data_IF_063969347448
#
_entry.id   IF_063969347448
#
_cell.length_a   1.000
_cell.length_b   1.000
_cell.length_c   1.000
_cell.angle_alpha   90.00
_cell.angle_beta   90.00
_cell.angle_gamma   90.00
#
_symmetry.space_group_name_H-M   'P 1'
#
loop_
_entity.id
_entity.type
_entity.pdbx_description
1 polymer ?
#
# COMPACT_ATOMS: atom_id res chain seq x y z
N UNK A 1 6.55 -1.91 -7.23
CA UNK A 1 6.05 -0.80 -8.10
C UNK A 1 6.98 0.69 -7.06
N UNK A 2 6.57 0.89 -6.37
CA UNK A 2 7.26 1.93 -5.34
C UNK A 2 9.00 1.79 -5.39
N UNK A 3 9.32 0.53 -5.14
CA UNK A 3 10.59 0.49 -4.71
C UNK A 3 11.54 0.02 -6.37
N UNK A 4 10.54 -0.46 -7.68
CA UNK A 4 11.23 -0.55 -8.91
C UNK A 4 11.40 1.08 -9.03
N UNK A 5 10.08 2.21 -8.80
CA UNK A 5 10.48 3.54 -9.34
C UNK A 5 11.50 3.87 -8.56
N UNK A 6 12.01 4.18 -7.00
CA UNK A 6 13.16 4.65 -6.13
C UNK A 6 14.01 3.86 -6.79
N UNK A 7 14.04 2.36 -7.55
CA UNK A 7 15.94 2.02 -7.58
C UNK A 7 15.76 2.50 -9.17
N UNK A 8 14.83 2.83 -9.93
CA UNK A 8 14.94 3.20 -11.22
C UNK A 8 15.50 4.91 -11.15
N UNK A 9 14.98 5.89 -10.14
CA UNK A 9 15.42 7.20 -9.80
C UNK A 9 17.14 7.19 -9.50
N UNK A 10 17.09 6.39 -8.62
CA UNK A 10 18.65 5.91 -7.83
C UNK A 10 19.59 5.61 -8.52
N UNK A 11 19.51 4.70 -9.54
CA UNK A 11 20.41 4.22 -10.61
C UNK A 11 20.91 5.22 -11.62
N UNK A 12 19.69 5.68 -11.94
CA UNK A 12 19.52 7.07 -13.09
C UNK A 12 20.28 8.08 -12.68
N UNK A 13 20.11 8.32 -11.45
CA UNK A 13 21.21 9.60 -10.42
C UNK A 13 22.34 9.04 -10.17
N UNK A 14 22.63 8.14 -10.32
CA UNK A 14 24.28 7.68 -10.22
C UNK A 14 24.83 6.75 -11.83
N UNK A 15 23.72 7.67 -12.57
CA UNK A 15 24.27 6.98 -14.01
C UNK A 15 24.38 5.31 -14.22
N UNK A 16 24.12 4.50 -13.45
CA UNK A 16 24.01 3.15 -13.62
C UNK A 16 23.52 2.69 -15.37
N UNK A 17 23.88 1.81 -15.83
CA UNK A 17 23.32 1.72 -17.21
C UNK A 17 22.35 0.97 -17.70
N UNK A 18 21.61 1.13 -17.94
CA UNK A 18 20.06 0.45 -18.07
C UNK A 18 19.11 0.36 -17.04
N UNK A 19 19.65 1.69 -16.35
CA UNK A 19 18.48 1.84 -15.07
C UNK A 19 17.09 1.23 -15.19
N UNK A 20 16.38 2.07 -15.95
CA UNK A 20 14.80 1.17 -16.25
C UNK A 20 14.91 -0.42 -16.31
N UNK A 21 15.46 -0.93 -16.89
CA UNK A 21 15.73 -2.53 -16.60
C UNK A 21 16.20 -2.60 -15.87
N UNK A 22 16.94 -2.54 -14.68
CA UNK A 22 16.79 -2.61 -12.70
C UNK A 22 15.73 -2.06 -12.15
N UNK A 23 15.51 -1.10 -12.58
CA UNK A 23 14.37 -0.67 -11.83
C UNK A 23 12.99 -1.46 -11.77
N UNK A 24 12.80 -2.25 -13.47
CA UNK A 24 11.72 -2.89 -13.09
C UNK A 24 11.83 -4.55 -13.05
N UNK A 25 13.06 -4.57 -12.72
CA UNK A 25 14.08 -6.06 -12.43
C UNK A 25 13.44 -6.06 -10.51
N UNK A 26 13.75 -4.68 -10.21
CA UNK A 26 13.83 -4.84 -8.77
C UNK A 26 12.30 -4.72 -8.23
N UNK A 27 11.30 -3.93 -9.20
CA UNK A 27 9.99 -4.10 -8.87
C UNK A 27 8.97 -5.09 -9.29
N UNK A 28 9.89 -5.97 -9.93
CA UNK A 28 9.32 -7.38 -10.31
C UNK A 28 9.50 -8.33 -9.02
N UNK A 29 10.35 -7.89 -8.94
CA UNK A 29 11.28 -8.72 -7.82
C UNK A 29 10.88 -8.94 -6.61
N UNK A 30 10.25 -7.57 -5.90
CA UNK A 30 9.57 -7.08 -4.93
C UNK A 30 8.18 -8.11 -4.46
N UNK A 31 7.86 -9.28 -5.19
CA UNK A 31 6.82 -9.67 -4.80
C UNK A 31 7.17 -10.28 -3.79
N UNK A 32 8.90 -11.33 -3.53
CA UNK A 32 9.49 -12.33 -2.65
C UNK A 32 9.64 -11.03 -1.80
N UNK A 33 9.04 -10.83 -0.66
CA UNK A 33 9.87 -9.59 0.14
C UNK A 33 11.18 -10.26 0.71
N UNK A 34 12.16 -9.14 1.02
CA UNK A 34 13.45 -9.86 1.16
C UNK A 34 14.32 -10.12 0.66
N UNK A 35 13.88 -11.07 -0.38
CA UNK A 35 14.36 -11.90 -1.60
C UNK A 35 14.59 -10.93 -3.09
N UNK A 36 13.71 -9.94 -3.43
CA UNK A 36 13.20 -9.77 -4.30
C UNK A 36 14.45 -8.37 -4.25
N UNK A 37 14.60 -7.79 -3.17
CA UNK A 37 15.81 -6.24 -3.41
C UNK A 37 16.92 -7.05 -2.96
N UNK A 38 17.54 -8.04 -1.90
CA UNK A 38 18.49 -8.73 -2.68
C UNK A 38 18.93 -9.05 -3.54
N UNK A 39 18.20 -9.79 -4.44
CA UNK A 39 18.40 -10.58 -6.11
C UNK A 39 18.11 -9.11 -6.77
N UNK A 40 18.31 -8.27 -6.65
CA UNK A 40 17.85 -6.93 -7.58
C UNK A 40 19.44 -6.34 -7.22
N UNK A 41 19.95 -6.22 -6.30
CA UNK A 41 21.39 -6.07 -5.90
C UNK A 41 22.50 -6.58 -6.51
N UNK A 42 22.39 -7.87 -6.90
CA UNK A 42 23.11 -8.70 -7.34
C UNK A 42 23.74 -7.98 -9.07
N UNK A 43 22.59 -7.86 -9.71
CA UNK A 43 23.10 -7.46 -11.07
C UNK A 43 23.36 -6.27 -11.49
N UNK A 44 22.55 -5.07 -10.20
CA UNK A 44 23.12 -3.67 -10.03
C UNK A 44 24.46 -3.36 -9.86
N UNK A 45 24.99 -4.28 -8.78
CA UNK A 45 26.28 -3.78 -7.90
C UNK A 45 27.41 -4.53 -9.38
N UNK A 46 26.95 -5.50 -10.05
CA UNK A 46 27.64 -6.29 -11.06
C UNK A 46 27.77 -5.56 -12.13
N UNK A 47 27.21 -4.61 -12.91
CA UNK A 47 26.82 -3.76 -13.75
C UNK A 47 27.15 -2.27 -13.87
N UNK A 48 27.40 -2.07 -12.21
CA UNK A 48 28.41 -1.06 -12.22
C UNK A 48 29.78 -1.47 -11.55
N UNK A 49 30.05 -2.78 -11.41
CA UNK A 49 31.79 -3.15 -11.22
C UNK A 49 32.26 -2.99 -12.99
N UNK A 50 31.34 -3.24 -14.10
CA UNK A 50 32.04 -3.58 -15.03
C UNK A 50 31.93 -2.73 -16.14
N UNK A 51 30.84 -1.43 -15.42
CA UNK A 51 31.16 -0.14 -16.35
C UNK A 51 31.02 1.00 -15.68
N UNK A 52 31.12 2.19 -16.15
CA UNK A 52 31.35 3.28 -16.21
C UNK A 52 29.70 4.47 -15.56
N UNK A 53 30.28 4.75 -14.74
CA UNK A 53 28.85 6.36 -14.64
C UNK A 53 28.84 7.04 -15.98
N UNK A 54 27.26 7.33 -15.85
CA UNK A 54 27.09 8.23 -17.20
C UNK A 54 27.14 9.94 -16.87
N UNK A 55 26.61 9.59 -15.05
CA UNK A 55 26.48 11.44 -14.93
C UNK A 55 27.83 11.49 -13.81
N UNK A 56 28.58 10.68 -13.86
CA UNK A 56 30.23 10.82 -12.27
C UNK A 56 31.29 10.27 -13.60
N UNK A 57 32.02 11.47 -14.28
CA UNK A 57 32.84 10.61 -15.33
C UNK A 57 34.23 9.89 -14.46
N UNK A 58 34.27 10.06 -12.29
CA UNK A 58 35.58 9.26 -11.95
C UNK A 58 35.25 8.43 -11.76
N UNK A 59 33.68 7.95 -11.50
CA UNK A 59 33.14 6.84 -10.58
C UNK A 59 33.11 5.20 -11.90
N UNK A 60 33.80 4.49 -11.71
CA UNK A 60 34.16 3.38 -12.44
C UNK A 60 34.31 2.34 -11.30
N UNK A 61 34.15 0.96 -11.94
CA UNK A 61 35.01 -0.22 -11.26
C UNK A 61 34.13 -0.31 -10.00
N UNK A 62 35.67 -1.16 -9.13
CA UNK A 62 35.04 -1.42 -7.75
C UNK A 62 34.75 0.01 -7.06
N UNK A 63 35.08 0.97 -6.80
CA UNK A 63 34.36 2.41 -6.01
C UNK A 63 32.59 2.55 -7.03
N UNK A 64 32.68 2.02 -8.08
CA UNK A 64 31.30 2.40 -8.65
C UNK A 64 30.21 1.48 -8.16
N UNK A 65 31.06 0.49 -7.69
CA UNK A 65 30.19 -0.65 -7.38
C UNK A 65 29.85 -1.08 -5.94
N UNK A 66 30.62 -0.12 -4.88
CA UNK A 66 30.74 -0.30 -3.64
C UNK A 66 29.68 1.53 -3.37
N UNK A 67 28.95 2.16 -4.04
CA UNK A 67 28.16 3.33 -3.99
C UNK A 67 27.14 2.62 -4.48
N UNK A 68 27.21 1.90 -5.61
CA UNK A 68 25.45 1.51 -5.58
C UNK A 68 25.28 0.20 -4.24
N UNK A 69 25.91 -0.24 -3.82
CA UNK A 69 25.74 -1.37 -3.28
C UNK A 69 25.21 -0.41 -1.89
N UNK A 70 25.76 0.58 -2.03
CA UNK A 70 25.61 1.38 0.09
C UNK A 70 23.83 1.42 -0.39
N UNK A 71 24.42 2.36 -1.99
CA UNK A 71 22.49 3.12 -1.92
C UNK A 71 21.35 2.25 -2.03
N UNK A 72 21.73 0.78 -2.58
CA UNK A 72 20.93 -0.25 -2.18
C UNK A 72 20.03 -0.36 -1.12
N UNK A 73 21.14 -0.78 -0.28
CA UNK A 73 21.19 -0.58 0.61
C UNK A 73 20.38 -0.28 2.19
N UNK A 74 21.09 1.67 1.42
CA UNK A 74 19.85 2.82 1.94
C UNK A 74 18.71 2.73 1.79
N UNK A 75 18.14 2.53 0.49
CA UNK A 75 17.05 1.89 -0.43
C UNK A 75 16.02 0.94 0.77
N UNK A 76 16.81 0.07 0.98
CA UNK A 76 15.99 -1.60 1.22
C UNK A 76 16.20 -1.15 2.90
N UNK A 77 16.93 -0.03 3.53
CA UNK A 77 16.37 0.22 5.23
C UNK A 77 15.44 1.01 4.92
N UNK A 78 15.40 1.90 4.46
CA UNK A 78 14.26 3.44 4.04
C UNK A 78 12.87 2.45 4.21
N UNK A 79 13.28 1.31 3.03
CA UNK A 79 11.64 0.59 2.96
C UNK A 79 10.98 -0.03 4.59
N UNK A 80 12.01 -0.72 4.48
CA UNK A 80 11.85 -1.66 5.87
C UNK A 80 11.92 -0.66 7.27
N UNK A 81 12.09 -0.15 7.53
CA UNK A 81 11.81 1.18 8.90
C UNK A 81 10.86 2.46 8.29
N UNK A 82 10.08 2.51 7.26
CA UNK A 82 9.20 3.87 6.94
C UNK A 82 8.10 2.82 6.36
N UNK A 83 8.66 2.77 5.24
CA UNK A 83 7.65 2.21 4.02
C UNK A 83 6.25 1.18 4.52
N UNK A 84 7.18 -0.20 4.62
CA UNK A 84 6.00 -1.38 5.13
C UNK A 84 5.13 -0.74 6.53
N UNK A 85 5.65 -0.48 7.51
CA UNK A 85 5.06 0.08 8.75
C UNK A 85 3.87 1.16 8.13
N UNK A 86 3.80 1.99 7.16
CA UNK A 86 3.41 3.11 7.30
C UNK A 86 2.49 2.38 5.91
N UNK A 87 2.47 1.21 5.59
CA UNK A 87 1.35 0.69 4.47
C UNK A 87 0.80 -0.24 5.06
N UNK A 88 1.81 -1.15 5.90
CA UNK A 88 0.94 -1.88 7.32
C UNK A 88 0.07 -1.17 8.06
N UNK A 89 0.41 0.34 8.75
CA UNK A 89 -0.82 0.82 9.20
C UNK A 89 -1.64 1.40 8.52
N UNK A 90 -1.49 2.10 7.67
CA UNK A 90 -2.61 2.35 6.71
C UNK A 90 -3.65 1.36 6.06
N UNK A 91 -2.98 -0.09 5.70
CA UNK A 91 -3.48 -1.32 5.63
C UNK A 91 -4.63 -1.82 6.77
N UNK A 92 -4.35 -1.65 7.67
CA UNK A 92 -4.66 -2.22 9.24
C UNK A 92 -5.66 -1.15 9.89
N UNK A 93 -5.93 0.07 9.53
CA UNK A 93 -6.30 1.33 9.99
C UNK A 93 -5.62 2.18 11.32
N UNK A 94 -4.40 1.37 11.50
CA UNK A 94 -3.78 1.53 12.50
C UNK A 94 -2.90 3.07 12.28
N UNK A 95 -2.34 3.74 13.23
CA UNK A 95 -1.97 4.75 13.32
C UNK A 95 -0.43 4.30 12.70
N UNK A 96 0.15 4.73 11.56
CA UNK A 96 1.85 4.50 11.48
C UNK A 96 2.97 4.46 12.65
N UNK A 97 2.33 5.53 13.29
CA UNK A 97 3.76 5.57 14.58
C UNK A 97 3.62 4.32 15.82
N UNK A 98 2.53 3.62 16.05
CA UNK A 98 1.88 2.99 16.62
C UNK A 98 2.69 1.36 16.25
N UNK A 99 2.50 1.01 14.76
CA UNK A 99 2.80 0.34 13.88
C UNK A 99 4.22 0.10 13.97
N UNK A 100 5.33 1.22 13.88
CA UNK A 100 6.49 2.01 14.19
C UNK A 100 6.83 1.21 15.54
N UNK A 101 6.54 2.15 16.47
CA UNK A 101 6.60 1.61 17.87
C UNK A 101 6.94 -0.11 18.32
N UNK A 102 5.34 -0.43 17.81
CA UNK A 102 5.06 -1.94 18.28
C UNK A 102 6.19 -2.67 17.54
N UNK A 103 6.73 -2.60 16.29
CA UNK A 103 7.60 -3.39 15.41
C UNK A 103 9.11 -3.14 16.39
N UNK A 104 9.31 -1.89 16.45
CA UNK A 104 10.83 -1.91 17.62
C UNK A 104 10.51 -2.41 18.78
N UNK A 105 9.71 -2.27 19.56
CA UNK A 105 9.37 -3.28 20.52
C UNK A 105 9.29 -4.60 20.63
N UNK A 106 8.66 -4.95 19.21
CA UNK A 106 8.79 -6.38 19.16
C UNK A 106 10.09 -7.46 18.29
N UNK A 107 10.82 -5.80 18.17
CA UNK A 107 12.05 -6.26 17.49
C UNK A 107 12.93 -6.78 18.53
N UNK A 108 12.83 -5.64 20.22
CA UNK A 108 13.83 -6.28 21.21
C UNK A 108 13.38 -7.48 21.78
N UNK A 109 12.31 -7.26 22.09
CA UNK A 109 11.59 -8.47 22.51
C UNK A 109 11.71 -9.97 22.25
N UNK A 110 11.70 -10.19 20.73
CA UNK A 110 11.84 -11.65 20.45
C UNK A 110 12.31 -11.51 18.83
N UNK A 111 13.25 -10.67 18.51
CA UNK A 111 14.08 -10.24 17.45
C UNK A 111 13.06 -10.56 16.28
N UNK A 112 14.10 -11.04 14.99
CA UNK A 112 12.70 -11.24 13.75
C UNK A 112 11.59 -11.98 13.79
N UNK A 113 11.12 -12.63 14.76
CA UNK A 113 10.34 -12.64 14.91
C UNK A 113 8.89 -12.37 15.69
N UNK A 114 9.50 -11.08 16.79
CA UNK A 114 8.76 -10.02 17.10
C UNK A 114 8.63 -8.89 16.33
N UNK A 115 9.59 -8.83 14.97
CA UNK A 115 8.92 -7.37 13.96
C UNK A 115 7.87 -8.50 13.15
N UNK A 116 7.78 -9.65 12.80
CA UNK A 116 6.79 -10.77 11.57
C UNK A 116 5.77 -9.98 12.27
N UNK A 117 5.10 -10.73 13.82
CA UNK A 117 4.33 -10.40 14.83
C UNK A 117 3.72 -9.59 15.23
N UNK A 118 4.80 -7.69 15.09
CA UNK A 118 4.04 -7.10 15.95
C UNK A 118 2.54 -6.73 15.10
N UNK A 119 2.85 -6.60 13.69
CA UNK A 119 1.72 -5.66 13.43
C UNK A 119 -0.08 -7.02 13.56
N UNK A 120 -0.17 -7.49 13.14
CA UNK A 120 -0.93 -8.91 14.10
C UNK A 120 -1.39 -8.41 15.24
N UNK A 121 -0.47 -8.57 15.98
CA UNK A 121 -0.49 -8.43 17.49
C UNK A 121 -0.84 -7.28 17.86
N UNK A 122 -0.36 -5.98 17.51
CA UNK A 122 -0.96 -4.82 17.57
C UNK A 122 -2.99 -4.48 17.15
N UNK A 123 -2.35 -5.43 16.07
CA UNK A 123 -4.20 -5.13 15.51
C UNK A 123 -4.98 -5.99 16.21
N UNK A 124 -4.66 -7.54 16.74
CA UNK A 124 -5.51 -7.62 17.54
C UNK A 124 -5.89 -7.09 19.07
N UNK A 125 -4.66 -6.35 19.53
CA UNK A 125 -4.78 -5.79 20.90
C UNK A 125 -5.71 -4.68 20.67
N UNK A 126 -5.44 -3.84 19.45
CA UNK A 126 -6.48 -2.78 19.37
C UNK A 126 -8.23 -2.96 19.31
N UNK A 127 -8.37 -4.48 18.66
CA UNK A 127 -9.67 -5.13 18.83
C UNK A 127 -10.19 -5.25 19.89
N UNK A 128 -9.27 -6.27 20.99
CA UNK A 128 -9.66 -6.73 22.19
C UNK A 128 -10.10 -5.11 23.28
N UNK A 129 -8.92 -4.25 23.18
CA UNK A 129 -9.17 -3.04 23.86
C UNK A 129 -10.34 -2.66 23.32
N UNK A 130 -10.80 -2.39 22.48
CA UNK A 130 -12.00 -1.73 21.74
C UNK A 130 -13.02 -2.00 22.31
N UNK A 131 -13.10 -3.96 22.61
CA UNK A 131 -14.28 -4.68 22.76
C UNK A 131 -14.73 -4.00 24.31
N UNK A 132 -13.59 -4.15 25.78
CA UNK A 132 -13.51 -4.03 27.02
C UNK A 132 -13.62 -2.88 26.88
N UNK A 133 -13.49 -1.69 26.34
CA UNK A 133 -13.82 -0.05 26.67
C UNK A 133 -15.24 -0.04 26.28
N UNK A 134 -15.60 -0.20 25.31
CA UNK A 134 -17.05 -0.50 25.02
C UNK A 134 -18.09 -1.53 26.07
N UNK A 135 -17.55 -2.38 26.30
CA UNK A 135 -18.63 -3.11 27.69
C UNK A 135 -18.58 -2.24 28.46
N UNK A 136 -17.58 -1.86 29.19
CA UNK A 136 -17.32 -0.90 30.47
C UNK A 136 -18.28 0.19 29.93
N UNK A 137 -18.06 1.01 29.35
CA UNK A 137 -18.46 2.36 29.05
C UNK A 137 -20.27 2.20 28.38
N UNK A 138 -20.53 1.42 28.64
CA UNK A 138 -22.11 0.56 28.11
C UNK A 138 -22.39 1.32 26.03
N UNK A 139 -21.12 1.37 25.87
CA UNK A 139 -21.63 1.76 24.08
C UNK A 139 -21.95 0.30 23.26
N UNK A 140 -22.31 0.61 22.43
CA UNK A 140 -21.80 -0.66 21.28
C UNK A 140 -21.02 -1.05 20.83
N UNK A 141 -20.85 -2.76 21.42
CA UNK A 141 -18.82 -2.76 20.89
C UNK A 141 -18.79 -3.29 19.99
N UNK A 142 -19.89 -3.32 19.03
CA UNK A 142 -20.33 -3.58 17.41
C UNK A 142 -20.47 -2.96 17.19
N UNK A 143 -20.42 -1.52 16.19
CA UNK A 143 -20.71 -0.71 15.62
C UNK A 143 -22.21 -1.66 14.27
N UNK A 144 -22.96 -2.17 14.31
CA UNK A 144 -23.45 -2.98 13.23
C UNK A 144 -23.27 -1.84 11.86
N UNK A 145 -22.53 -2.40 11.27
CA UNK A 145 -21.92 -1.98 10.25
C UNK A 145 -23.21 -1.73 8.43
N UNK A 146 -24.41 -2.30 8.88
CA UNK A 146 -25.87 -2.50 8.54
C UNK A 146 -26.50 -1.02 8.55
N UNK A 147 -26.03 0.28 9.51
CA UNK A 147 -26.36 1.20 9.29
C UNK A 147 -25.54 2.59 8.19
N UNK A 148 -24.00 1.69 7.73
CA UNK A 148 -23.23 2.88 6.64
C UNK A 148 -24.19 2.66 5.50
N UNK A 149 -23.92 0.54 5.05
CA UNK A 149 -24.59 0.26 3.81
C UNK A 149 -26.34 0.97 3.56
N UNK A 150 -27.25 0.83 4.37
CA UNK A 150 -28.17 1.37 4.63
C UNK A 150 -28.42 2.71 4.08
N UNK A 151 -27.19 3.70 4.77
CA UNK A 151 -27.16 5.15 4.41
C UNK A 151 -26.86 5.33 2.49
N UNK A 152 -26.01 4.93 1.98
CA UNK A 152 -25.54 4.60 0.76
C UNK A 152 -26.54 4.52 -0.03
N UNK A 153 -27.64 3.24 0.53
CA UNK A 153 -28.95 2.56 -0.31
C UNK A 153 -29.90 3.81 -0.36
N UNK A 154 -30.17 4.17 1.06
CA UNK A 154 -30.77 5.61 0.25
C UNK A 154 -31.15 7.01 -0.12
N UNK A 155 -29.55 6.83 -0.46
CA UNK A 155 -28.90 7.88 -1.28
C UNK A 155 -29.46 7.66 -3.08
N UNK A 156 -28.99 6.80 -2.98
CA UNK A 156 -29.48 5.92 -4.31
C UNK A 156 -30.93 5.99 -4.98
N UNK A 157 -31.54 5.07 -3.35
CA UNK A 157 -33.09 5.09 -3.53
C UNK A 157 -33.77 6.85 -4.27
N UNK A 158 -33.43 7.60 -3.65
CA UNK A 158 -33.93 9.41 -3.79
C UNK A 158 -34.01 9.74 -4.97
N UNK A 159 -32.89 9.19 -5.76
CA UNK A 159 -32.89 9.60 -7.10
C UNK A 159 -33.42 8.73 -8.53
N UNK A 160 -33.21 6.91 -7.71
CA UNK A 160 -33.92 6.29 -8.45
C UNK A 160 -35.49 6.40 -8.35
N UNK A 161 -36.15 6.47 -7.35
CA UNK A 161 -37.24 6.71 -7.10
C UNK A 161 -38.47 7.61 -7.56
N UNK A 162 -37.13 8.47 -7.86
CA UNK A 162 -37.82 10.41 -8.70
C UNK A 162 -37.95 9.68 -9.88
N UNK A 163 -36.96 9.17 -10.82
CA UNK A 163 -36.94 9.19 -12.24
C UNK A 163 -37.83 7.44 -12.06
N UNK A 164 -37.85 6.54 -11.74
CA UNK A 164 -38.99 5.58 -11.48
C UNK A 164 -40.59 6.34 -11.90
N UNK A 165 -40.91 6.90 -10.65
CA UNK A 165 -42.22 8.02 -10.87
C UNK A 165 -42.43 8.40 -11.93
N UNK A 166 -41.57 9.15 -12.51
CA UNK A 166 -41.27 10.00 -13.23
C UNK A 166 -41.75 9.38 -14.81
N UNK A 167 -41.44 8.06 -15.22
CA UNK A 167 -41.16 6.78 -15.70
C UNK A 167 -43.24 6.59 -16.03
N UNK A 168 -43.44 5.80 -14.42
CA UNK A 168 -44.50 5.52 -14.87
C UNK A 168 -45.66 6.35 -15.52
N UNK A 169 -45.69 7.64 -14.56
CA UNK A 169 -46.30 8.73 -15.82
C UNK A 169 -46.36 9.14 -17.22
N UNK A 170 -45.35 8.79 -17.63
CA UNK A 170 -45.29 9.31 -18.69
C UNK A 170 -45.73 7.36 -19.34
N UNK A 171 -45.75 6.84 -19.20
CA UNK A 171 -45.97 5.71 -19.64
C UNK A 171 -47.98 5.16 -19.33
N UNK A 172 -48.16 6.13 -18.32
CA UNK A 172 -49.59 5.78 -18.50
C UNK A 172 -50.54 7.14 -18.87
N UNK A 173 -49.49 8.32 -19.37
CA UNK A 173 -50.03 9.07 -20.25
C UNK A 173 -50.51 8.96 -21.80
N UNK A 174 -49.42 7.82 -22.34
CA UNK A 174 -49.54 7.23 -23.59
C UNK A 174 -50.57 6.52 -23.70
N UNK A 175 -51.17 5.91 -22.65
CA UNK A 175 -52.06 5.05 -22.59
C UNK A 175 -53.54 5.57 -22.88
N UNK A 176 -53.87 6.68 -22.26
CA UNK A 176 -55.08 7.59 -22.13
C UNK A 176 -55.23 8.01 -23.57
N UNK A 177 -53.86 8.22 -24.41
CA UNK A 177 -54.13 8.84 -25.97
C UNK A 177 -54.41 7.54 -26.45
N UNK A 178 -54.05 6.71 -26.28
CA UNK A 178 -54.71 5.54 -27.44
C UNK A 178 -55.76 4.46 -27.52
N UNK A 179 -56.52 5.02 -26.67
CA UNK A 179 -57.66 4.87 -26.03
C UNK A 179 -58.85 5.69 -27.81
N UNK A 180 -58.98 5.02 -29.07
CA UNK A 180 -59.80 5.29 -29.49
C UNK A 180 -61.50 5.18 -28.96
N UNK A 181 -61.91 6.38 -29.06
CA UNK A 181 -63.64 6.30 -29.33
C UNK A 181 -64.33 5.42 -30.03
N UNK A 182 -64.62 4.46 -29.35
CA UNK A 182 -65.87 3.78 -29.99
C UNK A 182 -66.54 2.88 -29.08
#
# INVERSE_FOLDING_TARGET
LVMGLAVYLAASLLGVPDAPMLGLLAGVLEFIPTLGPLLALIPASFLALVSHSTTVPWLEGIPFAIVVIVVWTMLQNIEAIILVPRIMGDSLDLHPLVVIIGVLGGAALAGALGVILAAPFIASGRVVSRYFYGKITGRPTFVEHHARDRRREMGLSRTLTRWYRYLRLRLNADREQRSPVS
#
